data_IF_559966216371
#
_entry.id   IF_559966216371
#
_cell.length_a   1.000
_cell.length_b   1.000
_cell.length_c   1.000
_cell.angle_alpha   90.00
_cell.angle_beta   90.00
_cell.angle_gamma   90.00
#
_symmetry.space_group_name_H-M   'P 1'
#
loop_
_entity.id
_entity.type
_entity.pdbx_description
1 polymer ?
#
# COMPACT_ATOMS: atom_id res chain seq x y z
N UNK A 1 4.17 -14.28 4.72
CA UNK A 1 3.52 -13.72 3.64
C UNK A 1 3.18 -12.38 4.31
N UNK A 2 3.94 -11.04 4.45
CA UNK A 2 3.23 -10.06 5.43
C UNK A 2 2.19 -9.44 4.52
N UNK A 3 1.25 -9.42 4.54
CA UNK A 3 -0.09 -8.21 3.88
C UNK A 3 0.81 -7.00 4.86
N UNK A 4 0.80 -5.87 3.42
CA UNK A 4 0.54 -4.34 4.04
C UNK A 4 -0.28 -3.92 4.42
N UNK A 5 -0.78 -4.23 5.57
CA UNK A 5 -2.01 -3.40 5.95
C UNK A 5 -1.28 -2.14 6.83
N UNK A 6 -1.95 -1.23 5.28
CA UNK A 6 -1.70 0.44 5.57
C UNK A 6 -3.27 0.74 6.65
N UNK A 7 -3.16 0.19 8.07
CA UNK A 7 -4.03 1.10 8.94
C UNK A 7 -3.99 2.01 9.26
N UNK A 8 -5.06 3.24 8.59
CA UNK A 8 -5.14 4.22 8.62
C UNK A 8 -6.73 4.36 9.67
N UNK A 9 -5.57 4.70 10.99
CA UNK A 9 -6.67 4.78 12.50
C UNK A 9 -7.62 6.18 11.88
N UNK A 10 -8.86 5.82 11.49
CA UNK A 10 -9.53 7.20 11.47
C UNK A 10 -10.56 6.95 12.53
N UNK A 11 -11.08 8.47 12.72
CA UNK A 11 -11.51 8.51 14.15
C UNK A 11 -13.19 9.07 13.73
N UNK A 12 -14.41 8.89 14.61
CA UNK A 12 -15.98 9.83 13.98
C UNK A 12 -15.82 11.21 13.73
N UNK A 13 -14.56 12.41 13.88
CA UNK A 13 -14.91 13.39 13.74
C UNK A 13 -13.67 13.59 12.38
N UNK A 14 -13.66 12.95 11.43
CA UNK A 14 -12.93 12.95 10.18
C UNK A 14 -13.97 13.37 9.19
N UNK A 15 -13.81 14.67 8.37
CA UNK A 15 -14.39 15.10 7.07
C UNK A 15 -14.09 14.03 6.15
N UNK A 16 -15.13 13.85 5.54
CA UNK A 16 -15.58 13.19 4.43
C UNK A 16 -14.15 13.43 3.15
N UNK A 17 -13.54 14.93 2.77
CA UNK A 17 -12.65 15.07 2.74
C UNK A 17 -11.37 14.75 2.85
N UNK A 18 -11.11 14.98 4.69
CA UNK A 18 -9.92 14.47 5.25
C UNK A 18 -9.64 12.87 4.46
N UNK A 19 -10.77 11.85 4.47
CA UNK A 19 -10.56 10.87 4.48
C UNK A 19 -10.28 9.80 3.19
N UNK A 20 -10.90 11.14 2.54
CA UNK A 20 -10.56 11.27 0.76
C UNK A 20 -8.98 11.53 0.39
N UNK A 21 -7.90 12.54 1.23
CA UNK A 21 -6.95 13.19 1.41
C UNK A 21 -6.23 11.86 1.58
N UNK A 22 -6.36 11.51 2.69
CA UNK A 22 -5.45 10.07 3.78
C UNK A 22 -5.23 8.62 2.38
N UNK A 23 -6.62 8.53 1.88
CA UNK A 23 -6.78 7.67 1.32
C UNK A 23 -5.85 7.44 0.12
N UNK A 24 -5.78 8.92 -0.82
CA UNK A 24 -4.97 8.91 -1.58
C UNK A 24 -3.35 8.88 -1.47
N UNK A 25 -3.33 9.33 -0.51
CA UNK A 25 -1.57 9.44 -0.02
C UNK A 25 -1.25 7.84 0.29
N UNK A 26 -2.24 7.02 1.07
CA UNK A 26 -2.17 5.84 1.23
C UNK A 26 -1.81 4.81 -0.22
N UNK A 27 -2.48 4.94 -1.40
CA UNK A 27 -2.80 4.89 -2.00
C UNK A 27 -1.42 4.91 -3.15
N UNK A 28 -1.02 6.61 -3.27
CA UNK A 28 0.33 6.46 -3.56
C UNK A 28 1.81 6.10 -3.10
N UNK A 29 1.89 6.10 -1.59
CA UNK A 29 2.60 5.60 -1.16
C UNK A 29 2.64 3.69 -1.21
N UNK A 30 1.61 3.00 -1.19
CA UNK A 30 1.56 2.02 -1.32
C UNK A 30 2.05 1.46 -3.07
N UNK A 31 1.69 2.16 -4.31
CA UNK A 31 2.06 2.28 -5.35
C UNK A 31 3.53 2.40 -5.87
N UNK A 32 4.20 3.90 -5.12
CA UNK A 32 5.55 3.84 -5.31
C UNK A 32 6.39 3.39 -4.80
N UNK A 33 5.89 1.93 -3.42
CA UNK A 33 6.73 1.25 -3.12
C UNK A 33 6.57 -0.14 -4.05
N UNK A 34 5.35 -0.69 -4.55
CA UNK A 34 5.08 -1.54 -5.63
C UNK A 34 6.17 -1.66 -6.61
N UNK A 35 6.23 -0.18 -7.31
CA UNK A 35 7.03 0.49 -8.39
C UNK A 35 8.51 0.26 -8.13
N UNK A 36 8.30 0.43 -6.97
CA UNK A 36 10.04 0.26 -6.61
C UNK A 36 10.69 -1.21 -6.27
N UNK A 37 9.94 -2.22 -5.59
CA UNK A 37 10.16 -3.27 -5.74
C UNK A 37 10.15 -4.14 -7.29
N UNK A 38 9.28 -4.01 -7.87
CA UNK A 38 9.14 -4.67 -9.22
C UNK A 38 10.32 -4.17 -10.40
N UNK A 39 10.74 -2.50 -10.20
CA UNK A 39 11.79 -2.19 -10.84
C UNK A 39 13.44 -2.74 -9.99
N UNK A 40 13.19 -3.52 -8.92
CA UNK A 40 14.57 -3.82 -7.94
C UNK A 40 14.90 -5.15 -8.58
N UNK A 41 13.24 -6.14 -9.53
CA UNK A 41 13.22 -7.47 -9.19
C UNK A 41 13.59 -8.25 -8.45
N UNK A 42 13.06 -7.47 -7.10
CA UNK A 42 11.91 -8.16 -5.84
C UNK A 42 10.56 -8.81 -5.75
N UNK A 43 9.93 -9.11 -6.91
CA UNK A 43 8.80 -9.18 -6.89
C UNK A 43 8.30 -10.86 -7.88
N UNK A 44 8.76 -11.50 -6.78
CA UNK A 44 8.13 -12.72 -7.91
C UNK A 44 6.59 -13.23 -7.54
N UNK A 45 6.30 -13.63 -8.60
CA UNK A 45 4.71 -14.07 -9.09
C UNK A 45 4.56 -15.39 -8.24
N UNK A 46 4.16 -15.79 -7.10
CA UNK A 46 3.47 -16.56 -6.78
C UNK A 46 2.02 -17.08 -7.05
N UNK A 47 1.48 -17.93 -8.15
CA UNK A 47 0.23 -18.21 -8.31
C UNK A 47 -0.67 -16.87 -8.31
N UNK A 48 -1.58 -16.40 -7.17
CA UNK A 48 -2.79 -15.62 -7.13
C UNK A 48 -1.82 -14.65 -6.10
N UNK A 49 -0.75 -14.73 -5.69
CA UNK A 49 -0.04 -13.87 -4.84
C UNK A 49 1.41 -13.21 -5.06
N UNK A 50 2.17 -12.44 -4.81
CA UNK A 50 3.56 -11.67 -5.24
C UNK A 50 4.61 -11.77 -3.74
N UNK A 51 5.36 -12.35 -4.20
CA UNK A 51 6.16 -12.49 -2.78
C UNK A 51 7.48 -11.33 -2.69
N UNK A 52 7.52 -10.46 -1.94
CA UNK A 52 8.47 -9.58 -1.96
C UNK A 52 9.78 -9.86 -1.27
N UNK A 53 10.93 -9.64 -1.67
CA UNK A 53 12.02 -10.04 -1.07
C UNK A 53 12.38 -8.91 -0.36
N UNK A 54 12.25 -8.54 1.28
CA UNK A 54 12.93 -7.41 2.28
C UNK A 54 14.87 -7.55 2.36
#
# INVERSE_FOLDING_TARGET
>A
MQVLSNDLRVDHSYDPRALTAAGRDAEALALSRAVRWHCEHRVLLNGNGTVVFR
#
